data_IF_242918298220
#
_entry.id   IF_242918298220
#
_cell.length_a   1.000
_cell.length_b   1.000
_cell.length_c   1.000
_cell.angle_alpha   90.00
_cell.angle_beta   90.00
_cell.angle_gamma   90.00
#
_symmetry.space_group_name_H-M   'P 1'
#
loop_
_entity.id
_entity.type
_entity.pdbx_description
1 polymer ?
#
# COMPACT_ATOMS: atom_id res chain seq x y z
N UNK A 1 17.30 -22.39 -19.68
CA UNK A 1 17.12 -23.86 -19.14
C UNK A 1 18.19 -24.13 -17.92
N UNK A 2 19.32 -24.72 -18.17
CA UNK A 2 20.73 -24.88 -16.73
C UNK A 2 21.10 -23.90 -16.25
N UNK A 3 21.18 -23.10 -16.79
CA UNK A 3 21.66 -21.53 -16.30
C UNK A 3 20.53 -21.01 -15.18
N UNK A 4 19.58 -20.69 -16.07
CA UNK A 4 18.16 -20.19 -15.34
C UNK A 4 18.06 -20.64 -14.10
N UNK A 5 18.09 -21.88 -14.14
CA UNK A 5 17.49 -22.71 -12.95
C UNK A 5 18.45 -22.23 -11.85
N UNK A 6 19.59 -22.52 -12.34
CA UNK A 6 20.85 -22.29 -11.52
C UNK A 6 21.16 -20.94 -10.39
N UNK A 7 20.71 -19.98 -11.42
CA UNK A 7 20.04 -18.39 -11.07
C UNK A 7 18.93 -18.25 -10.17
N UNK A 8 18.17 -19.11 -10.56
CA UNK A 8 17.04 -19.29 -9.53
C UNK A 8 17.19 -19.85 -8.01
N UNK A 9 18.28 -20.61 -8.12
CA UNK A 9 18.43 -21.59 -7.06
C UNK A 9 19.21 -20.91 -6.00
N UNK A 10 19.70 -19.98 -6.75
CA UNK A 10 21.04 -18.77 -6.22
C UNK A 10 19.81 -17.69 -5.64
N UNK A 11 18.88 -17.42 -5.93
CA UNK A 11 18.42 -16.63 -5.77
C UNK A 11 17.31 -17.12 -4.32
N UNK A 12 16.66 -18.53 -4.44
CA UNK A 12 15.97 -18.47 -3.56
C UNK A 12 16.94 -18.93 -1.98
N UNK A 13 17.79 -19.40 -1.89
CA UNK A 13 19.11 -19.45 -0.88
C UNK A 13 19.47 -18.44 -0.51
N UNK A 14 19.82 -17.35 -0.89
CA UNK A 14 20.02 -15.81 -0.72
C UNK A 14 19.10 -15.17 -0.06
N UNK A 15 17.57 -15.12 -0.49
CA UNK A 15 16.75 -14.44 -0.11
C UNK A 15 15.94 -15.16 1.20
N UNK A 16 16.47 -16.51 1.62
CA UNK A 16 16.48 -17.03 3.18
C UNK A 16 17.77 -17.58 3.70
N UNK A 17 18.49 -16.79 3.69
CA UNK A 17 19.63 -16.83 4.31
C UNK A 17 20.10 -16.61 5.55
N UNK A 18 20.93 -16.87 6.46
CA UNK A 18 20.81 -16.57 7.89
C UNK A 18 21.73 -15.18 7.88
N UNK A 19 22.81 -14.84 6.91
CA UNK A 19 23.12 -14.18 7.32
C UNK A 19 22.74 -12.88 6.76
N UNK A 20 22.80 -11.16 7.26
CA UNK A 20 22.10 -10.33 6.80
C UNK A 20 22.24 -10.08 5.51
N UNK A 21 23.85 -9.78 5.17
CA UNK A 21 24.33 -9.33 3.74
C UNK A 21 24.22 -10.19 2.52
N UNK A 22 23.93 -12.00 3.31
CA UNK A 22 23.86 -12.24 1.83
C UNK A 22 22.25 -12.29 1.27
N UNK A 23 21.11 -12.40 2.55
CA UNK A 23 19.84 -11.28 2.33
C UNK A 23 20.11 -10.17 1.35
N UNK A 24 20.90 -9.18 1.47
CA UNK A 24 21.13 -8.13 0.58
C UNK A 24 21.05 -8.61 -0.67
N UNK A 25 22.28 -9.27 -0.89
CA UNK A 25 22.46 -9.97 -1.87
C UNK A 25 21.47 -10.43 -3.00
N UNK A 26 20.52 -11.48 -2.18
CA UNK A 26 19.40 -11.61 -2.89
C UNK A 26 18.72 -10.82 -3.48
N UNK A 27 18.31 -9.57 -2.65
CA UNK A 27 17.55 -8.73 -2.91
C UNK A 27 18.19 -8.19 -4.25
N UNK A 28 19.50 -7.40 -3.89
CA UNK A 28 20.10 -7.19 -5.60
C UNK A 28 20.28 -8.06 -6.56
N UNK A 29 20.19 -9.11 -6.13
CA UNK A 29 20.04 -10.27 -7.52
C UNK A 29 18.61 -9.87 -8.14
N UNK A 30 17.62 -10.26 -7.20
CA UNK A 30 16.38 -10.07 -7.72
C UNK A 30 16.30 -8.84 -8.56
N UNK A 31 16.38 -8.01 -8.52
CA UNK A 31 16.42 -6.37 -8.93
C UNK A 31 16.75 -6.44 -10.07
N UNK A 32 18.11 -6.92 -10.31
CA UNK A 32 19.21 -7.29 -11.57
C UNK A 32 18.49 -8.35 -12.50
N UNK A 33 17.58 -9.21 -11.93
CA UNK A 33 16.92 -10.24 -12.67
C UNK A 33 15.71 -9.41 -13.67
N UNK A 34 14.89 -8.63 -12.48
CA UNK A 34 13.76 -7.97 -13.01
C UNK A 34 13.90 -6.98 -14.41
N UNK A 35 15.49 -6.23 -14.43
CA UNK A 35 15.87 -5.42 -15.16
C UNK A 35 16.32 -6.07 -16.28
N UNK A 36 17.14 -7.39 -16.27
CA UNK A 36 17.84 -7.89 -17.30
C UNK A 36 16.85 -9.16 -17.59
N UNK A 37 15.99 -9.74 -16.87
CA UNK A 37 15.30 -11.07 -17.17
C UNK A 37 14.38 -11.42 -16.60
N UNK A 38 13.15 -10.32 -17.12
CA UNK A 38 11.92 -9.95 -16.35
C UNK A 38 10.89 -11.39 -16.62
N UNK A 39 11.15 -12.23 -18.08
CA UNK A 39 9.73 -12.99 -18.28
C UNK A 39 10.41 -13.99 -17.69
N UNK A 40 11.81 -14.38 -16.64
CA UNK A 40 11.89 -15.53 -15.59
C UNK A 40 11.63 -15.18 -14.82
N UNK A 41 11.29 -13.72 -14.02
CA UNK A 41 10.97 -13.41 -12.50
C UNK A 41 9.29 -13.82 -13.19
N UNK A 42 8.32 -12.98 -13.81
CA UNK A 42 7.03 -13.41 -14.15
C UNK A 42 6.80 -14.39 -14.30
N UNK A 43 7.75 -15.93 -15.13
CA UNK A 43 7.06 -17.13 -14.91
C UNK A 43 6.92 -18.00 -13.42
N UNK A 44 8.26 -17.11 -12.31
CA UNK A 44 8.41 -17.76 -11.27
C UNK A 44 8.27 -16.51 -9.92
N UNK A 45 6.92 -16.16 -10.35
CA UNK A 45 6.41 -14.75 -9.79
C UNK A 45 6.08 -14.96 -8.07
N UNK A 46 4.96 -15.86 -8.07
CA UNK A 46 4.72 -16.28 -7.01
C UNK A 46 5.70 -17.45 -5.99
N UNK A 47 6.90 -18.20 -6.26
CA UNK A 47 7.73 -18.68 -5.25
C UNK A 47 8.99 -17.66 -4.95
N UNK A 48 9.26 -16.73 -6.11
CA UNK A 48 10.07 -15.72 -5.90
C UNK A 48 9.50 -14.49 -4.71
N UNK A 49 8.55 -14.32 -4.85
CA UNK A 49 7.66 -13.23 -3.84
C UNK A 49 7.75 -13.90 -2.45
N UNK A 50 7.28 -15.24 -2.27
CA UNK A 50 6.85 -16.07 -1.15
C UNK A 50 8.03 -15.62 -0.29
N UNK A 51 9.41 -15.86 -1.02
CA UNK A 51 10.61 -15.69 -0.08
C UNK A 51 10.91 -14.11 -0.10
N UNK A 52 10.74 -13.36 -0.79
CA UNK A 52 10.91 -12.06 -0.79
C UNK A 52 10.17 -11.22 0.23
N UNK A 53 8.92 -11.44 -0.06
CA UNK A 53 8.12 -10.95 1.25
C UNK A 53 8.49 -11.01 2.70
N UNK A 54 9.10 -11.82 2.84
CA UNK A 54 9.83 -12.62 4.28
C UNK A 54 10.63 -11.29 4.53
N UNK A 55 11.44 -10.54 3.37
CA UNK A 55 12.55 -9.43 3.51
C UNK A 55 11.79 -8.43 4.55
N UNK A 56 10.99 -7.85 3.63
CA UNK A 56 9.72 -6.65 3.81
C UNK A 56 10.08 -6.64 5.41
N UNK A 57 9.48 -7.80 6.03
CA UNK A 57 9.30 -8.22 7.07
C UNK A 57 10.86 -8.26 8.12
N UNK A 58 11.85 -8.06 7.42
CA UNK A 58 12.91 -8.83 8.22
C UNK A 58 13.23 -8.04 9.75
N UNK A 59 14.11 -8.56 10.20
CA UNK A 59 14.54 -8.53 11.88
C UNK A 59 15.38 -7.42 11.91
N UNK A 60 16.66 -6.90 10.30
CA UNK A 60 17.47 -6.53 10.19
C UNK A 60 16.98 -4.96 9.46
N UNK A 61 17.16 -3.95 10.27
CA UNK A 61 16.46 -2.31 9.60
C UNK A 61 17.36 -2.32 8.17
N UNK A 62 18.61 -2.86 8.44
CA UNK A 62 19.01 -2.52 6.51
C UNK A 62 18.13 -3.32 5.90
N UNK A 63 18.24 -4.40 5.86
CA UNK A 63 17.62 -5.03 5.09
C UNK A 63 16.37 -4.69 4.38
N UNK A 64 15.41 -4.27 5.39
CA UNK A 64 14.27 -3.87 5.45
C UNK A 64 13.99 -2.49 4.83
N UNK A 65 14.39 -1.91 4.80
CA UNK A 65 14.92 -0.46 4.23
C UNK A 65 15.47 -0.81 2.48
N UNK A 66 16.72 -1.33 2.47
CA UNK A 66 16.99 -1.91 1.21
C UNK A 66 15.84 -2.37 -0.09
N UNK A 67 15.07 -3.55 0.91
CA UNK A 67 14.20 -4.52 0.21
C UNK A 67 13.02 -3.20 -0.20
N UNK A 68 12.73 -2.26 0.44
CA UNK A 68 11.50 -1.54 -0.01
C UNK A 68 11.43 -0.76 -0.82
N UNK A 69 13.20 -0.01 -1.15
CA UNK A 69 13.89 0.47 -2.07
C UNK A 69 14.03 -0.11 -3.52
N UNK A 70 14.65 -1.64 -3.42
CA UNK A 70 14.28 -1.87 -4.40
C UNK A 70 12.64 -2.50 -4.67
N UNK A 71 12.42 -2.79 -4.37
CA UNK A 71 10.54 -3.10 -4.17
C UNK A 71 9.75 -1.91 -4.76
N UNK A 72 9.90 -0.53 -4.00
CA UNK A 72 9.40 0.43 -5.00
C UNK A 72 10.17 -0.02 -6.81
N UNK A 73 11.20 0.05 -7.23
CA UNK A 73 11.98 -0.32 -8.42
C UNK A 73 11.04 -1.52 -9.33
N UNK A 74 11.08 -2.20 -8.41
CA UNK A 74 10.67 -3.62 -8.93
C UNK A 74 9.31 -3.48 -9.39
N UNK A 75 8.66 -2.90 -8.68
CA UNK A 75 7.00 -2.08 -8.84
C UNK A 75 6.83 -1.62 -10.46
N UNK A 76 7.88 -0.40 -10.28
CA UNK A 76 7.73 0.15 -12.02
C UNK A 76 8.06 -0.38 -13.09
N UNK A 77 8.92 -1.80 -12.72
CA UNK A 77 9.37 -2.73 -13.86
C UNK A 77 8.48 -3.72 -13.92
N UNK A 78 7.62 -4.65 -12.99
CA UNK A 78 6.69 -5.85 -13.62
C UNK A 78 5.82 -4.88 -13.59
N UNK A 79 5.23 -3.81 -12.78
CA UNK A 79 3.43 -3.30 -13.16
C UNK A 79 2.53 -4.42 -12.74
N UNK A 80 1.84 -4.79 -13.64
CA UNK A 80 0.43 -5.21 -13.81
C UNK A 80 0.88 -7.13 -13.48
N UNK A 81 2.22 -7.34 -13.68
CA UNK A 81 2.48 -8.51 -13.44
C UNK A 81 2.89 -9.28 -12.35
N UNK A 82 2.81 -7.70 -11.43
CA UNK A 82 2.68 -8.64 -9.84
C UNK A 82 1.68 -8.91 -9.51
N UNK A 83 0.21 -8.73 -10.15
CA UNK A 83 -1.15 -9.23 -9.66
C UNK A 83 -1.32 -10.09 -8.76
N UNK A 84 -0.80 -11.45 -9.18
CA UNK A 84 -0.68 -12.32 -8.30
C UNK A 84 -0.22 -12.34 -7.02
N UNK A 85 0.63 -11.68 -6.59
CA UNK A 85 1.40 -11.36 -4.91
C UNK A 85 1.26 -9.68 -4.86
N UNK A 86 0.11 -8.80 -5.47
CA UNK A 86 0.13 -7.89 -4.75
C UNK A 86 -0.30 -7.94 -3.39
N UNK A 87 -1.19 -8.57 -2.96
CA UNK A 87 -1.95 -8.10 -1.55
C UNK A 87 -1.05 -8.18 -0.74
N UNK A 88 0.07 -10.09 -0.88
CA UNK A 88 1.28 -9.75 -0.04
C UNK A 88 2.13 -8.41 0.61
N UNK A 89 2.35 -7.97 -0.83
CA UNK A 89 2.99 -6.76 -1.14
C UNK A 89 2.95 -5.45 -0.45
N UNK A 90 1.55 -5.65 -0.54
CA UNK A 90 1.16 -4.28 -0.20
C UNK A 90 0.74 -4.35 1.22
N UNK A 91 0.18 -5.26 1.94
CA UNK A 91 0.55 -5.63 3.30
C UNK A 91 1.80 -5.48 3.94
N UNK A 92 2.86 -5.88 3.36
CA UNK A 92 3.83 -5.65 3.89
C UNK A 92 4.78 -4.46 4.09
N UNK A 93 4.34 -3.18 3.03
CA UNK A 93 4.68 -2.00 2.53
C UNK A 93 3.79 -1.27 4.08
N UNK A 94 2.97 -1.60 4.09
CA UNK A 94 1.51 -0.77 4.87
C UNK A 94 2.17 -1.17 6.24
N UNK A 95 2.65 -2.55 6.60
CA UNK A 95 2.93 -2.30 7.67
C UNK A 95 4.60 -1.87 8.52
N UNK A 96 5.43 -1.09 7.40
CA UNK A 96 6.11 -0.44 7.33
C UNK A 96 6.01 0.92 7.59
N UNK A 97 4.96 1.32 7.29
CA UNK A 97 5.02 2.98 7.28
C UNK A 97 4.61 3.32 8.77
N UNK A 98 4.00 2.14 9.54
CA UNK A 98 4.22 2.46 10.95
C UNK A 98 5.82 2.57 12.25
N UNK A 99 7.04 2.02 11.22
CA UNK A 99 8.45 1.66 11.32
C UNK A 99 9.15 3.66 11.99
N UNK A 100 9.38 2.89 13.04
CA UNK A 100 10.56 4.45 13.78
C UNK A 100 11.51 5.11 13.39
N UNK A 101 12.00 4.01 12.42
CA UNK A 101 13.34 4.24 11.93
C UNK A 101 12.79 5.00 10.41
N UNK A 102 13.28 6.44 10.13
CA UNK A 102 13.14 7.09 9.51
C UNK A 102 13.35 6.99 8.17
N UNK A 103 14.71 6.27 7.46
CA UNK A 103 14.99 4.72 6.46
C UNK A 103 14.27 4.39 5.69
N UNK A 104 13.67 2.93 6.56
CA UNK A 104 12.22 2.24 6.78
C UNK A 104 11.14 3.06 6.36
N UNK A 105 10.48 3.97 7.24
CA UNK A 105 9.87 4.81 6.85
C UNK A 105 9.58 5.12 5.44
N UNK A 106 10.51 5.89 4.99
CA UNK A 106 10.88 6.55 4.21
C UNK A 106 10.71 6.20 2.46
N UNK A 107 11.32 4.46 2.54
CA UNK A 107 11.23 3.59 1.84
C UNK A 107 9.93 2.88 1.64
N UNK A 108 9.10 2.54 2.46
CA UNK A 108 7.69 2.19 2.54
C UNK A 108 6.80 3.56 1.61
N UNK A 109 7.05 4.51 2.31
CA UNK A 109 6.25 5.53 1.66
C UNK A 109 6.59 5.47 0.07
N UNK A 110 7.71 5.51 -0.68
CA UNK A 110 7.87 5.64 -1.64
C UNK A 110 7.74 4.07 -2.18
N UNK A 111 7.58 2.98 -1.97
CA UNK A 111 7.23 2.01 -2.98
C UNK A 111 5.99 1.77 -2.55
N UNK A 112 5.27 2.83 -1.63
CA UNK A 112 3.30 3.09 -1.61
C UNK A 112 3.25 4.04 -3.13
N UNK A 113 3.88 5.06 -2.95
CA UNK A 113 3.90 5.97 -4.39
C UNK A 113 3.66 5.38 -5.78
N UNK A 114 4.86 4.43 -5.42
CA UNK A 114 4.93 3.53 -7.02
C UNK A 114 4.20 2.50 -7.41
N UNK A 115 3.30 1.77 -6.04
CA UNK A 115 2.18 1.15 -6.12
C UNK A 115 1.24 1.70 -6.71
N UNK A 116 0.74 3.14 -6.19
CA UNK A 116 -0.57 3.91 -7.29
C UNK A 116 -0.08 4.13 -8.66
N UNK A 117 1.05 4.08 -8.68
CA UNK A 117 1.51 4.85 -9.92
C UNK A 117 1.41 3.53 -11.14
N UNK A 118 1.73 2.53 -10.54
CA UNK A 118 1.93 1.21 -11.71
C UNK A 118 0.93 0.36 -11.16
N UNK A 119 0.32 0.04 -10.28
CA UNK A 119 -0.76 -1.33 -10.26
C UNK A 119 -2.20 -0.61 -10.27
N UNK A 120 -3.10 -1.71 -10.38
CA UNK A 120 -4.37 -1.57 -10.46
C UNK A 120 -5.27 -1.29 -9.49
N UNK A 121 -5.41 0.29 -9.56
CA UNK A 121 -5.87 1.25 -8.80
C UNK A 121 -7.16 0.83 -8.08
N UNK A 122 -8.19 -0.13 -8.71
CA UNK A 122 -9.13 -0.60 -7.71
C UNK A 122 -8.65 -1.83 -6.82
N UNK A 123 -7.86 -2.44 -7.30
CA UNK A 123 -6.96 -3.78 -6.52
C UNK A 123 -6.35 -3.20 -5.05
N UNK A 124 -5.57 -1.68 -5.77
CA UNK A 124 -5.34 -1.17 -4.48
C UNK A 124 -5.90 -0.71 -3.50
N UNK A 125 -7.23 0.12 -4.00
CA UNK A 125 -8.45 0.51 -2.77
C UNK A 125 -8.96 -0.20 -2.44
N UNK A 126 -8.92 -1.95 -2.27
CA UNK A 126 -9.54 -2.70 -1.77
C UNK A 126 -8.92 -2.98 -0.94
N UNK A 127 -7.50 -3.33 -1.08
CA UNK A 127 -6.23 -3.65 -0.10
C UNK A 127 -5.89 -2.45 0.56
N UNK A 128 -6.18 -1.33 0.56
CA UNK A 128 -5.94 -0.65 1.78
C UNK A 128 -6.72 0.02 2.49
N UNK A 129 -8.48 -0.25 1.90
CA UNK A 129 -9.59 -0.08 2.59
C UNK A 129 -9.36 -1.30 3.76
N UNK A 130 -9.33 -2.66 3.34
CA UNK A 130 -8.75 -3.71 3.88
C UNK A 130 -7.97 -3.73 5.48
N UNK A 131 -6.88 -3.38 5.01
CA UNK A 131 -5.86 -3.03 6.29
C UNK A 131 -6.06 -1.76 6.70
N UNK A 132 -6.73 -0.83 6.40
CA UNK A 132 -6.99 0.70 7.25
C UNK A 132 -7.11 0.44 8.45
N UNK A 133 -8.05 -0.35 9.12
CA UNK A 133 -8.55 -0.38 10.50
C UNK A 133 -7.26 -0.89 11.45
N UNK A 134 -6.34 -1.61 10.87
CA UNK A 134 -5.01 -1.64 11.55
C UNK A 134 -4.29 -0.70 11.69
N UNK A 135 -4.28 -0.05 11.10
CA UNK A 135 -3.10 1.38 11.03
C UNK A 135 -3.52 2.30 12.51
N UNK A 136 -2.59 3.20 12.61
CA UNK A 136 -2.38 4.04 13.77
C UNK A 136 -1.79 5.46 13.32
N UNK A 137 -1.78 6.45 14.23
CA UNK A 137 -1.12 7.52 13.94
C UNK A 137 -0.82 8.10 12.57
N UNK A 138 0.73 8.22 12.43
CA UNK A 138 1.08 9.32 10.73
C UNK A 138 1.00 7.99 9.87
N UNK A 139 0.80 6.72 9.43
CA UNK A 139 0.45 5.62 8.73
C UNK A 139 -0.93 5.32 8.43
N UNK A 140 -1.80 5.78 9.14
CA UNK A 140 -3.31 5.74 9.23
C UNK A 140 -3.75 6.75 8.18
N UNK A 141 -2.65 8.06 8.39
CA UNK A 141 -3.48 9.04 8.13
C UNK A 141 -2.52 9.43 6.47
N UNK A 142 -1.49 8.71 6.74
CA UNK A 142 -0.96 8.63 5.02
C UNK A 142 -1.56 7.38 3.94
N UNK A 143 -2.29 6.64 4.41
CA UNK A 143 -3.05 5.87 3.54
C UNK A 143 -4.61 6.01 3.44
N UNK A 144 -4.58 7.31 4.43
CA UNK A 144 -5.98 7.82 4.02
C UNK A 144 -5.71 8.85 2.75
N UNK A 145 -4.59 9.32 2.83
CA UNK A 145 -4.40 10.12 1.50
C UNK A 145 -4.33 9.74 0.09
N UNK A 146 -3.70 8.07 0.40
CA UNK A 146 -3.36 7.43 -0.88
C UNK A 146 -5.07 6.57 -1.05
N UNK A 147 -5.75 6.63 -0.64
CA UNK A 147 -7.29 6.22 -0.75
C UNK A 147 -7.80 7.68 -1.58
N UNK A 148 -7.53 8.76 -1.26
CA UNK A 148 -8.26 9.66 -1.90
C UNK A 148 -7.81 10.19 -2.83
N UNK A 149 -6.76 10.06 -2.63
CA UNK A 149 -5.89 10.03 -4.81
C UNK A 149 -6.76 9.00 -5.41
N UNK A 150 -6.93 7.82 -4.79
CA UNK A 150 -7.83 6.57 -5.62
C UNK A 150 -9.31 6.93 -6.27
N UNK A 151 -10.02 8.36 -5.64
CA UNK A 151 -11.59 7.98 -5.22
C UNK A 151 -11.76 8.15 -6.53
N UNK A 152 -11.16 9.56 -7.39
CA UNK A 152 -11.54 9.67 -8.77
C UNK A 152 -11.29 8.63 -10.06
N UNK A 153 -10.49 8.12 -9.94
CA UNK A 153 -9.49 6.62 -10.79
C UNK A 153 -10.23 6.05 -10.65
N UNK A 154 -10.84 5.39 -9.66
CA UNK A 154 -11.58 4.38 -9.02
C UNK A 154 -12.96 4.20 -9.55
N UNK A 155 -13.73 5.36 -9.13
CA UNK A 155 -15.32 6.02 -9.39
C UNK A 155 -15.13 5.84 -10.48
N UNK A 156 -14.61 6.18 -11.54
CA UNK A 156 -14.81 6.28 -13.17
C UNK A 156 -14.68 4.81 -13.64
N UNK A 157 -14.40 3.72 -12.94
CA UNK A 157 -14.52 2.36 -13.23
C UNK A 157 -14.92 1.61 -12.58
N UNK A 158 -15.00 2.20 -11.84
CA UNK A 158 -16.00 0.84 -10.72
C UNK A 158 -16.90 1.58 -9.20
N UNK A 159 -17.54 2.72 -9.56
CA UNK A 159 -18.16 3.38 -8.83
C UNK A 159 -18.93 2.49 -7.08
N UNK A 160 -19.28 1.37 -7.14
CA UNK A 160 -19.15 0.33 -6.06
C UNK A 160 -18.47 0.09 -5.48
N UNK A 161 -16.90 0.05 -5.73
CA UNK A 161 -15.95 -0.11 -5.12
C UNK A 161 -15.40 1.41 -3.59
N UNK A 162 -15.91 2.31 -4.47
CA UNK A 162 -15.52 3.89 -3.73
C UNK A 162 -16.58 3.39 -2.59
N UNK A 163 -17.98 3.40 -2.95
CA UNK A 163 -19.02 3.12 -1.88
C UNK A 163 -18.13 1.86 -1.02
N UNK A 164 -18.10 0.85 -1.12
CA UNK A 164 -17.49 -0.21 -0.61
C UNK A 164 -16.38 -0.14 0.55
N UNK A 165 -15.44 0.83 -0.13
CA UNK A 165 -13.94 0.82 0.04
C UNK A 165 -13.62 2.41 1.27
N UNK A 166 -13.87 2.96 0.45
CA UNK A 166 -13.55 4.69 0.52
C UNK A 166 -14.76 5.16 1.63
N UNK A 167 -15.71 4.95 1.37
CA UNK A 167 -16.97 5.76 2.03
C UNK A 167 -16.93 4.91 3.83
N UNK A 168 -16.52 3.81 3.68
CA UNK A 168 -16.10 3.37 5.24
C UNK A 168 -15.38 4.13 5.93
N UNK A 169 -14.16 4.47 5.24
CA UNK A 169 -13.29 5.05 5.61
C UNK A 169 -13.79 6.42 6.73
N UNK A 170 -14.41 6.57 5.18
CA UNK A 170 -14.88 8.16 6.12
C UNK A 170 -15.05 8.28 7.43
N UNK A 171 -16.44 7.13 7.17
CA UNK A 171 -17.44 7.03 8.46
C UNK A 171 -16.52 6.65 9.53
N UNK A 172 -15.42 6.16 9.66
CA UNK A 172 -14.69 5.48 10.93
C UNK A 172 -13.61 6.54 11.23
N UNK A 173 -13.79 7.56 10.45
CA UNK A 173 -12.77 8.44 10.86
C UNK A 173 -13.87 9.33 11.49
N UNK A 174 -14.69 9.56 10.84
CA UNK A 174 -16.17 10.39 11.54
C UNK A 174 -16.17 10.15 13.20
N UNK A 175 -16.45 8.76 12.97
CA UNK A 175 -16.72 8.43 14.65
C UNK A 175 -15.57 8.36 15.59
N UNK A 176 -14.23 7.78 14.87
CA UNK A 176 -13.27 8.07 16.28
C UNK A 176 -13.60 9.61 16.95
N UNK A 177 -13.75 9.17 18.23
CA UNK A 177 -14.30 10.05 19.27
C UNK A 177 -12.43 10.83 19.63
N UNK A 178 -11.28 10.38 19.33
CA UNK A 178 -10.40 10.83 19.83
C UNK A 178 -9.27 10.24 18.68
N UNK A 179 -9.45 11.08 17.24
CA UNK A 179 -8.52 10.82 16.32
C UNK A 179 -7.01 11.17 16.79
N UNK A 180 -6.06 10.23 16.89
CA UNK A 180 -4.45 10.19 17.29
C UNK A 180 -3.97 11.45 16.57
N UNK A 181 -3.50 12.15 17.28
CA UNK A 181 -2.86 13.61 16.82
C UNK A 181 -4.32 14.91 16.87
N UNK A 182 -3.62 15.69 17.67
CA UNK A 182 -4.45 17.16 18.08
C UNK A 182 -4.36 18.13 17.08
N UNK A 183 -3.59 17.75 15.52
CA UNK A 183 -2.89 18.61 14.75
C UNK A 183 -3.92 18.52 13.96
N UNK A 184 -3.97 20.16 13.18
CA UNK A 184 -4.94 20.35 12.03
C UNK A 184 -4.71 19.42 10.89
N UNK A 185 -3.86 18.85 10.53
CA UNK A 185 -3.34 17.69 9.64
C UNK A 185 -4.58 16.33 9.25
N UNK A 186 -4.81 16.06 10.30
CA UNK A 186 -5.83 15.46 10.49
C UNK A 186 -7.35 15.86 9.91
N UNK A 187 -7.71 17.05 10.43
CA UNK A 187 -8.48 17.92 9.92
C UNK A 187 -8.42 17.82 8.10
N UNK A 188 -7.70 18.17 7.58
CA UNK A 188 -6.82 18.86 6.05
C UNK A 188 -7.60 17.39 5.90
N UNK A 189 -6.71 16.16 6.02
CA UNK A 189 -6.77 14.64 5.09
C UNK A 189 -8.33 14.26 5.39
N UNK A 190 -8.68 14.62 6.35
CA UNK A 190 -10.27 14.63 6.37
C UNK A 190 -11.06 15.27 5.75
N UNK A 191 -11.23 16.41 5.50
CA UNK A 191 -11.58 17.13 4.53
C UNK A 191 -11.68 17.02 3.13
N UNK A 192 -9.91 16.92 2.86
CA UNK A 192 -9.67 15.92 1.29
C UNK A 192 -10.65 14.62 0.80
N UNK A 193 -11.20 13.75 2.11
CA UNK A 193 -11.33 12.42 1.53
C UNK A 193 -12.79 12.73 0.88
N UNK A 194 -13.17 13.55 2.10
CA UNK A 194 -15.03 13.89 2.02
C UNK A 194 -15.39 14.94 0.88
N UNK A 195 -14.24 16.00 0.58
CA UNK A 195 -14.76 16.70 -0.94
C UNK A 195 -14.51 15.70 -1.92
N UNK A 196 -13.47 14.84 -2.10
CA UNK A 196 -12.96 13.69 -3.00
C UNK A 196 -14.28 13.34 -3.19
N UNK A 197 -14.76 12.64 -2.08
CA UNK A 197 -16.35 11.83 -2.15
C UNK A 197 -17.56 12.03 -2.31
N UNK A 198 -17.22 13.54 -1.99
CA UNK A 198 -18.64 14.72 -2.53
C UNK A 198 -18.77 15.04 -4.01
N UNK A 199 -17.63 15.36 -4.66
CA UNK A 199 -17.13 15.22 -6.03
C UNK A 199 -17.58 14.37 -6.74
N UNK A 200 -17.38 12.79 -6.36
CA UNK A 200 -17.69 11.90 -7.43
C UNK A 200 -19.18 10.80 -7.17
N UNK A 201 -19.43 11.30 -5.70
CA UNK A 201 -20.77 10.73 -5.67
C UNK A 201 -21.71 11.67 -5.57
N UNK A 202 -21.82 13.22 -5.68
CA UNK A 202 -22.70 14.33 -5.14
C UNK A 202 -23.46 13.75 -4.29
N UNK A 203 -25.31 13.53 -4.55
CA UNK A 203 -26.20 13.51 -3.58
C UNK A 203 -26.26 12.35 -3.32
N UNK A 204 -25.62 11.11 -3.55
CA UNK A 204 -25.25 10.35 -2.85
C UNK A 204 -24.86 10.13 -1.88
N UNK A 205 -23.63 10.95 -1.70
CA UNK A 205 -22.92 10.90 -0.36
C UNK A 205 -24.00 11.70 0.84
N UNK A 206 -24.79 12.23 0.71
CA UNK A 206 -25.65 12.82 1.42
C UNK A 206 -26.98 11.18 1.49
N UNK A 207 -27.11 10.94 1.06
CA UNK A 207 -28.29 10.14 1.05
C UNK A 207 -27.48 8.73 1.96
N UNK A 208 -26.12 8.51 1.96
CA UNK A 208 -25.33 7.64 2.75
C UNK A 208 -24.68 8.67 3.71
N UNK A 209 -25.15 9.56 4.34
CA UNK A 209 -24.63 10.36 5.52
C UNK A 209 -26.30 10.79 6.32
N UNK A 210 -27.32 10.11 5.75
CA UNK A 210 -28.90 10.46 6.12
C UNK A 210 -28.59 9.10 7.02
N UNK A 211 -28.33 7.53 7.01
CA UNK A 211 -27.99 6.73 7.50
C UNK A 211 -27.20 6.55 8.76
N UNK A 212 -26.07 7.98 8.67
CA UNK A 212 -24.85 8.09 10.00
C UNK A 212 -25.41 8.54 11.26
N UNK A 213 -25.24 8.22 12.24
CA UNK A 213 -25.31 8.81 13.83
C UNK A 213 -25.52 10.15 13.67
N UNK A 214 -26.28 11.21 14.20
CA UNK A 214 -26.40 12.93 13.57
C UNK A 214 -25.04 13.61 14.03
N UNK A 215 -24.17 12.95 15.34
CA UNK A 215 -23.22 14.07 15.38
C UNK A 215 -22.03 13.38 14.04
N UNK A 216 -21.90 12.41 13.64
CA UNK A 216 -20.96 12.18 12.66
C UNK A 216 -21.55 12.94 11.10
N UNK A 217 -22.73 13.22 11.13
CA UNK A 217 -23.39 14.23 10.03
C UNK A 217 -23.35 15.37 10.32
N UNK A 218 -23.35 15.81 11.81
CA UNK A 218 -22.76 17.05 11.98
C UNK A 218 -21.39 17.65 11.80
N UNK A 219 -20.37 16.34 11.67
CA UNK A 219 -18.94 16.41 11.77
C UNK A 219 -18.60 16.69 10.56
N UNK A 220 -19.35 15.70 9.75
CA UNK A 220 -19.27 15.80 7.85
C UNK A 220 -19.65 17.48 7.70
N UNK A 221 -20.85 17.66 7.95
CA UNK A 221 -21.10 19.65 7.42
C UNK A 221 -20.27 20.54 8.06
N UNK A 222 -18.94 19.79 8.74
CA UNK A 222 -18.24 20.72 9.66
C UNK A 222 -17.13 21.06 8.58
N UNK A 223 -16.97 19.79 7.87
CA UNK A 223 -15.68 19.55 7.18
C UNK A 223 -15.57 19.96 5.44
N UNK A 224 -16.85 19.58 5.17
CA UNK A 224 -17.36 20.19 3.96
C UNK A 224 -17.74 21.36 3.91
#
# INVERSE_FOLDING_TARGET
AGDETEMLQKLYNLLVAKGFEARMEGVALLLDLCKNSPKLVTTNIVQIFGDFVLRISDTYKKVKQMVLDVLAEIIAILEDALNPVMVLLVEGILKNLNSKDPGVHAAAVKALEESIAHLDKVSLMKEFSHQWSQLSGQALLDVTERITELVEGVHARSPEVVQRCALPVLWALLEKKALPVRSANVRTVLARLASALCEVMGTQLKKCAASQPPYVQQKLSSIL
#
